data_IF_365249565048
#
_entry.id   IF_365249565048
#
_cell.length_a   1.000
_cell.length_b   1.000
_cell.length_c   1.000
_cell.angle_alpha   90.00
_cell.angle_beta   90.00
_cell.angle_gamma   90.00
#
_symmetry.space_group_name_H-M   'P 1'
#
loop_
_entity.id
_entity.type
_entity.pdbx_description
1 polymer ?
#
# COMPACT_ATOMS: atom_id res chain seq x y z
N UNK A 1 22.48 7.00 -3.58
CA UNK A 1 21.32 7.30 -3.03
C UNK A 1 20.45 6.51 -3.88
N UNK A 2 19.75 5.43 -3.89
CA UNK A 2 19.04 4.80 -4.72
C UNK A 2 17.84 5.03 -4.25
N UNK A 3 16.65 5.55 -5.13
CA UNK A 3 15.53 5.49 -4.50
C UNK A 3 14.37 4.52 -5.55
N UNK A 4 13.31 3.90 -5.10
CA UNK A 4 12.08 2.90 -6.05
C UNK A 4 10.91 3.13 -6.18
N UNK A 5 10.22 3.21 -6.09
CA UNK A 5 9.04 4.30 -6.99
C UNK A 5 8.46 4.14 -8.13
N UNK A 6 6.97 4.19 -8.12
CA UNK A 6 6.24 4.33 -9.51
C UNK A 6 6.36 5.63 -10.75
N UNK A 7 7.10 5.46 -11.69
CA UNK A 7 7.15 6.88 -12.24
C UNK A 7 6.11 7.30 -13.02
N UNK A 8 5.08 6.61 -13.58
CA UNK A 8 3.81 7.15 -14.12
C UNK A 8 3.10 7.95 -12.79
N UNK A 9 3.24 7.65 -11.78
CA UNK A 9 2.52 8.01 -10.69
C UNK A 9 3.83 9.30 -9.59
N UNK A 10 5.02 9.02 -10.16
CA UNK A 10 5.84 10.07 -9.61
C UNK A 10 6.23 10.11 -7.82
N UNK A 11 6.12 8.84 -7.33
CA UNK A 11 5.87 8.14 -5.53
C UNK A 11 7.48 7.67 -5.99
N UNK A 12 8.61 7.51 -4.78
CA UNK A 12 9.56 6.89 -4.87
C UNK A 12 9.78 7.15 -3.10
N UNK A 13 10.22 5.99 -2.72
CA UNK A 13 10.78 5.38 -1.28
C UNK A 13 12.22 5.32 -0.99
N UNK A 14 12.72 5.65 -0.19
CA UNK A 14 13.95 5.40 0.25
C UNK A 14 14.72 4.21 0.97
N UNK A 15 15.55 3.35 0.31
CA UNK A 15 15.51 2.25 0.25
C UNK A 15 16.50 2.10 1.81
N UNK A 16 16.89 2.78 2.60
CA UNK A 16 17.43 3.06 4.27
C UNK A 16 16.15 2.82 5.15
N UNK A 17 14.95 3.74 4.93
CA UNK A 17 13.68 3.93 6.16
C UNK A 17 13.46 2.84 6.58
N UNK A 18 13.29 1.63 5.87
CA UNK A 18 12.14 0.43 5.88
C UNK A 18 10.92 0.75 5.23
N UNK A 19 10.47 -0.11 4.11
CA UNK A 19 9.16 -0.08 3.85
C UNK A 19 8.20 1.31 3.52
N UNK A 20 7.25 1.33 2.44
CA UNK A 20 6.49 2.37 2.18
C UNK A 20 5.62 2.26 3.96
N UNK A 21 5.56 3.54 4.80
CA UNK A 21 4.23 3.72 4.85
C UNK A 21 3.21 3.87 4.23
N UNK A 22 2.20 3.37 3.96
CA UNK A 22 1.29 3.13 3.28
C UNK A 22 0.56 4.58 4.15
N UNK A 23 0.74 5.21 3.50
CA UNK A 23 1.07 6.71 3.93
C UNK A 23 -1.00 7.20 3.40
N UNK A 24 -1.89 6.72 4.52
CA UNK A 24 -2.98 6.86 3.83
C UNK A 24 -3.66 6.24 2.40
N UNK A 25 -5.03 7.55 1.70
CA UNK A 25 -5.94 6.98 1.10
C UNK A 25 -4.83 6.86 -0.52
N UNK A 26 -3.73 6.65 -0.50
CA UNK A 26 -3.07 6.46 -1.64
C UNK A 26 -1.76 5.62 -2.50
N UNK A 27 -1.66 5.13 -3.03
CA UNK A 27 -0.82 4.03 -3.32
C UNK A 27 0.83 5.25 -3.89
N UNK A 28 1.95 4.22 -3.80
CA UNK A 28 2.80 4.56 -4.71
C UNK A 28 2.77 4.56 -5.94
N UNK A 29 1.92 4.79 -6.64
CA UNK A 29 0.88 5.23 -7.81
C UNK A 29 0.30 6.59 -8.04
N UNK A 30 0.34 7.12 -6.68
CA UNK A 30 -0.54 8.22 -6.47
C UNK A 30 -2.27 8.42 -6.64
N UNK A 31 -2.77 6.51 -7.00
CA UNK A 31 -4.22 6.20 -6.84
C UNK A 31 -4.58 6.23 -6.22
N UNK A 32 -6.13 6.06 -5.73
CA UNK A 32 -6.52 6.04 -4.49
C UNK A 32 -6.55 4.86 -4.17
N UNK A 33 -6.22 4.19 -2.99
CA UNK A 33 -6.40 2.76 -2.31
C UNK A 33 -8.10 2.67 -1.15
N UNK A 34 -8.45 2.43 -1.74
CA UNK A 34 -9.97 1.93 -1.75
C UNK A 34 -10.37 1.14 -0.62
N UNK A 35 -10.98 1.29 0.62
CA UNK A 35 -11.26 -0.26 1.49
C UNK A 35 -11.88 -0.96 0.90
N UNK A 36 -11.85 -2.41 0.82
CA UNK A 36 -12.35 -3.16 0.29
C UNK A 36 -12.46 -4.50 1.61
N UNK A 37 -13.90 -4.46 2.16
CA UNK A 37 -14.47 -4.93 3.96
C UNK A 37 -13.75 -6.58 3.43
N UNK A 38 -13.90 -7.39 2.43
CA UNK A 38 -13.93 -8.67 2.04
C UNK A 38 -12.77 -8.89 1.18
N UNK A 39 -11.52 -9.06 1.18
CA UNK A 39 -10.50 -8.90 0.04
C UNK A 39 -10.06 -10.51 0.30
N UNK A 40 -11.02 -11.40 0.19
CA UNK A 40 -10.75 -12.49 -0.27
C UNK A 40 -9.61 -13.00 -0.58
N UNK A 41 -8.39 -13.90 -0.46
CA UNK A 41 -7.38 -14.28 -1.04
C UNK A 41 -6.33 -13.60 -1.92
N UNK A 42 -6.14 -12.35 -1.47
CA UNK A 42 -5.02 -11.49 -1.64
C UNK A 42 -3.88 -11.75 -0.70
N UNK A 43 -3.07 -10.98 -0.70
CA UNK A 43 -1.94 -10.92 0.08
C UNK A 43 -1.68 -9.17 0.16
N UNK A 44 -1.22 -8.85 1.07
CA UNK A 44 -0.99 -7.39 1.39
C UNK A 44 0.81 -7.46 0.66
N UNK A 45 0.93 -6.29 -0.19
CA UNK A 45 1.89 -5.69 -0.82
C UNK A 45 3.31 -5.26 -0.05
N UNK A 46 2.62 -4.67 1.33
CA UNK A 46 3.62 -4.56 2.10
C UNK A 46 3.88 -6.06 3.27
N UNK A 47 3.25 -6.53 3.94
CA UNK A 47 4.15 -7.50 4.53
C UNK A 47 4.32 -9.06 4.23
N UNK A 48 3.34 -9.01 3.18
CA UNK A 48 3.60 -10.26 2.36
C UNK A 48 2.33 -11.36 3.02
N UNK A 49 1.81 -11.24 3.93
CA UNK A 49 1.05 -11.59 4.57
C UNK A 49 -0.55 -12.25 3.72
N UNK A 50 -1.21 -13.11 4.20
CA UNK A 50 -2.75 -13.37 3.82
C UNK A 50 -3.53 -12.62 4.23
N UNK A 51 -4.70 -11.56 3.44
CA UNK A 51 -5.93 -10.60 3.83
C UNK A 51 -6.79 -11.61 4.36
N UNK A 52 -7.00 -12.05 5.57
CA UNK A 52 -8.37 -12.37 5.95
C UNK A 52 -9.33 -11.65 5.97
N UNK A 53 -9.75 -10.52 6.34
CA UNK A 53 -11.07 -9.10 6.13
C UNK A 53 -10.57 -8.00 5.38
N UNK A 54 -10.77 -7.44 5.91
CA UNK A 54 -10.72 -6.30 4.92
C UNK A 54 -9.35 -5.89 4.58
N UNK A 55 -9.61 -4.80 3.42
CA UNK A 55 -7.98 -4.43 2.84
C UNK A 55 -8.04 -3.28 2.34
N UNK A 56 -7.13 -1.95 1.89
CA UNK A 56 -7.42 -1.02 1.16
C UNK A 56 -6.47 -1.57 -0.04
N UNK A 57 -7.30 -1.20 -1.42
CA UNK A 57 -6.99 -2.12 -2.53
C UNK A 57 -7.21 -0.60 -3.79
N UNK A 58 -5.51 -0.93 -4.34
CA UNK A 58 -5.68 0.21 -4.94
C UNK A 58 -6.37 -0.91 -7.03
N UNK A 59 -7.18 -0.28 -7.15
CA UNK A 59 -7.29 -0.86 -8.58
C UNK A 59 -6.82 -0.92 -9.56
N UNK A 60 -6.01 0.68 -9.70
CA UNK A 60 -5.19 0.63 -10.88
C UNK A 60 -3.79 0.10 -11.16
N UNK A 61 -3.35 -0.31 -9.61
CA UNK A 61 -2.10 -0.71 -9.60
C UNK A 61 -2.19 -2.43 -9.03
N UNK A 62 -3.06 -3.04 -8.57
CA UNK A 62 -3.61 -3.92 -8.28
C UNK A 62 -3.07 -3.96 -6.85
N UNK A 63 -2.62 -3.30 -6.11
CA UNK A 63 -1.79 -2.84 -4.95
C UNK A 63 -2.79 -3.01 -3.74
N UNK A 64 -2.49 -4.39 -2.79
CA UNK A 64 -3.13 -4.65 -1.69
C UNK A 64 -2.38 -4.38 -0.43
N UNK A 65 -3.11 -3.39 0.70
CA UNK A 65 -2.64 -3.15 1.92
C UNK A 65 -4.05 -3.88 3.29
N UNK A 66 -3.27 -4.99 3.55
CA UNK A 66 -4.12 -5.11 4.86
C UNK A 66 -3.88 -4.41 6.35
N UNK A 67 -5.55 -4.67 6.51
CA UNK A 67 -5.28 -3.09 8.24
C UNK A 67 -4.36 -2.96 8.80
N UNK A 68 -3.14 -4.04 9.14
CA UNK A 68 -2.15 -4.33 9.73
C UNK A 68 -1.19 -3.09 9.41
N UNK A 69 -0.91 -3.50 8.06
CA UNK A 69 -0.11 -2.32 7.71
C UNK A 69 -0.67 -1.33 7.15
N UNK A 70 -1.72 -1.19 7.03
CA UNK A 70 -2.51 0.62 6.48
C UNK A 70 -2.23 1.26 8.32
N UNK A 71 -0.94 2.20 7.80
CA UNK A 71 -0.86 2.99 9.10
C UNK A 71 -1.37 4.65 8.53
N UNK A 72 -2.50 4.90 9.20
CA UNK A 72 -2.94 5.83 9.26
C UNK A 72 -2.19 6.88 10.19
N UNK A 73 -1.52 7.98 9.68
CA UNK A 73 -1.04 8.49 10.66
C UNK A 73 -1.50 9.49 11.58
N UNK A 74 -1.36 9.27 12.63
CA UNK A 74 -2.22 10.22 13.87
C UNK A 74 -1.46 11.02 13.67
N UNK A 75 -2.18 12.83 14.12
CA UNK A 75 -1.33 14.04 14.49
C UNK A 75 -0.36 14.32 14.38
#
# INVERSE_FOLDING_TARGET
MSRYGCVQCNIYYCVKCRQPPVMGDFCGGGHELKYVPNLKYHSCDVCRGSISGGAYRCQECDYDVCEKCWIVKED
#
